data_IF_626477968091
#
_entry.id   IF_626477968091
#
_cell.length_a   1.000
_cell.length_b   1.000
_cell.length_c   1.000
_cell.angle_alpha   90.00
_cell.angle_beta   90.00
_cell.angle_gamma   90.00
#
_symmetry.space_group_name_H-M   'P 1'
#
loop_
_entity.id
_entity.type
_entity.pdbx_description
1 polymer ?
#
# COMPACT_ATOMS: atom_id res chain seq x y z
N UNK A 1 11.38 1.90 9.74
CA UNK A 1 11.29 0.62 10.05
C UNK A 1 9.98 0.00 9.78
N UNK A 2 9.36 -1.09 9.63
CA UNK A 2 8.51 -1.98 8.55
C UNK A 2 7.41 -1.84 9.65
N UNK A 3 6.12 -1.14 9.22
CA UNK A 3 4.60 -1.36 9.79
C UNK A 3 4.12 -2.64 9.30
N UNK A 4 3.10 -3.81 10.33
CA UNK A 4 2.45 -4.47 9.74
C UNK A 4 0.68 -3.82 9.58
N UNK A 5 0.23 -4.39 8.93
CA UNK A 5 -0.92 -3.62 8.36
C UNK A 5 -2.19 -4.77 7.95
N UNK A 6 -3.66 -4.37 7.77
CA UNK A 6 -4.41 -5.81 7.51
C UNK A 6 -5.17 -4.60 7.20
N UNK A 7 -5.34 -5.06 5.60
CA UNK A 7 -6.05 -4.42 4.64
C UNK A 7 -7.33 -4.63 4.92
N UNK A 8 -8.68 -3.47 4.33
CA UNK A 8 -9.99 -3.48 4.44
C UNK A 8 -10.61 -5.31 3.97
N UNK A 9 -9.89 -5.90 2.90
CA UNK A 9 -10.05 -6.65 2.77
C UNK A 9 -9.72 -7.93 3.16
N UNK A 10 -8.83 -7.79 4.52
CA UNK A 10 -8.97 -8.78 5.51
C UNK A 10 -7.03 -9.25 5.02
N UNK A 11 -6.54 -8.85 4.24
CA UNK A 11 -4.89 -9.12 3.53
C UNK A 11 -4.03 -8.95 4.65
N UNK A 12 -3.36 -9.77 5.04
CA UNK A 12 -1.68 -9.15 6.09
C UNK A 12 -0.90 -8.52 5.24
N UNK A 13 -0.29 -7.38 5.46
CA UNK A 13 0.18 -6.76 4.81
C UNK A 13 1.93 -6.41 5.91
N UNK A 14 2.94 -5.58 5.44
CA UNK A 14 3.84 -5.18 5.86
C UNK A 14 4.18 -4.01 4.75
N UNK A 15 4.55 -2.41 4.84
CA UNK A 15 5.08 -1.57 4.63
C UNK A 15 6.13 -0.68 5.30
N UNK A 16 6.36 0.34 4.38
CA UNK A 16 7.00 1.68 5.42
C UNK A 16 6.59 1.54 6.51
N UNK A 17 7.23 2.92 7.56
CA UNK A 17 6.84 2.84 8.87
C UNK A 17 5.75 4.04 8.67
N UNK A 18 5.48 5.22 7.52
CA UNK A 18 4.74 6.06 6.95
C UNK A 18 3.43 5.66 7.02
N UNK A 19 2.95 3.83 7.15
CA UNK A 19 1.50 4.11 6.79
C UNK A 19 0.44 3.84 7.61
N UNK A 20 -0.51 3.92 7.35
CA UNK A 20 -1.18 4.64 8.59
C UNK A 20 -2.76 4.34 7.77
N UNK A 21 -3.59 4.25 8.83
CA UNK A 21 -5.30 4.06 8.36
C UNK A 21 -5.92 5.55 7.14
N UNK A 22 -6.20 4.32 5.94
CA UNK A 22 -6.62 5.67 5.00
C UNK A 22 -5.70 5.54 3.59
N UNK A 23 -4.66 4.22 3.86
CA UNK A 23 -3.49 4.32 2.76
C UNK A 23 -4.39 3.18 2.18
N UNK A 24 -4.08 3.27 0.95
CA UNK A 24 -4.21 2.39 0.07
C UNK A 24 -3.43 1.58 -0.73
N UNK A 25 -3.61 -0.01 -0.72
CA UNK A 25 -2.77 -0.85 -1.51
C UNK A 25 -3.36 -1.00 -2.87
N UNK A 26 -1.88 -0.88 -3.79
CA UNK A 26 -2.42 -0.74 -5.21
C UNK A 26 -1.23 -1.53 -5.82
N UNK A 27 -1.85 -2.58 -6.85
CA UNK A 27 -0.73 -3.42 -7.87
C UNK A 27 -0.35 -2.68 -9.02
N UNK A 28 0.56 -1.84 -9.50
CA UNK A 28 0.82 -0.60 -10.49
C UNK A 28 1.65 -1.66 -11.23
N UNK A 29 0.61 -0.89 -12.29
CA UNK A 29 0.96 -1.54 -13.75
C UNK A 29 2.38 -1.81 -13.72
N UNK A 30 3.49 -3.19 -14.43
CA UNK A 30 4.53 -3.34 -14.54
C UNK A 30 5.21 -3.26 -13.77
N UNK A 31 4.95 -3.06 -11.91
CA UNK A 31 5.72 -2.79 -11.26
C UNK A 31 5.65 -4.50 -10.35
N UNK A 32 6.78 -5.07 -10.03
CA UNK A 32 7.12 -6.51 -9.25
C UNK A 32 6.55 -6.78 -7.88
N UNK A 33 6.20 -5.53 -7.03
CA UNK A 33 5.84 -5.52 -5.81
C UNK A 33 4.60 -4.24 -5.72
N UNK A 34 3.40 -4.67 -4.73
CA UNK A 34 2.47 -2.95 -4.50
C UNK A 34 3.18 -2.48 -3.72
N UNK A 35 2.55 -1.10 -3.94
CA UNK A 35 2.56 0.35 -3.28
C UNK A 35 1.21 0.83 -2.42
N UNK A 36 1.97 1.42 -1.36
CA UNK A 36 1.66 1.98 -0.56
C UNK A 36 0.58 4.02 -1.42
N UNK A 37 0.04 3.80 -1.68
CA UNK A 37 -0.74 5.14 -2.32
C UNK A 37 -1.54 5.91 -1.20
N UNK A 38 -1.34 7.42 -1.06
CA UNK A 38 -2.14 8.26 -0.01
C UNK A 38 -2.93 9.07 -1.04
N UNK A 39 -4.22 9.13 -1.18
CA UNK A 39 -4.78 10.77 -1.36
C UNK A 39 -4.81 11.65 -1.26
N UNK A 40 -4.34 12.71 -1.89
CA UNK A 40 -3.96 13.98 -1.79
C UNK A 40 -5.21 14.57 -1.82
N UNK A 41 -5.90 15.13 -0.59
CA UNK A 41 -7.35 15.84 -0.22
C UNK A 41 -7.43 17.44 -1.10
N UNK A 42 -8.65 17.60 -2.03
CA UNK A 42 -8.37 18.48 -2.67
C UNK A 42 -8.54 18.02 -4.16
N UNK A 43 -7.24 16.96 -4.35
CA UNK A 43 -6.88 16.77 -6.08
C UNK A 43 -7.37 15.79 -6.45
N UNK A 44 -8.15 15.19 -7.23
CA UNK A 44 -8.94 14.13 -8.03
C UNK A 44 -7.78 13.02 -8.43
N UNK A 45 -7.69 11.97 -8.64
CA UNK A 45 -6.46 11.45 -9.05
C UNK A 45 -5.32 11.67 -8.90
N UNK A 46 -5.00 12.15 -7.82
CA UNK A 46 -3.71 12.22 -7.19
C UNK A 46 -3.23 11.65 -5.86
N UNK A 47 -1.98 11.04 -5.79
CA UNK A 47 -2.00 9.88 -4.90
C UNK A 47 -0.15 10.44 -4.68
N UNK A 48 -0.18 10.30 -3.22
CA UNK A 48 1.59 10.09 -2.86
C UNK A 48 1.30 8.91 -2.83
N UNK A 49 3.00 8.81 -3.35
CA UNK A 49 3.70 7.32 -3.39
C UNK A 49 3.96 7.36 -1.59
N UNK A 50 3.64 6.49 -1.02
CA UNK A 50 4.10 6.62 0.43
C UNK A 50 5.34 5.50 0.70
N UNK A 51 5.36 4.13 -0.11
CA UNK A 51 6.27 3.23 -0.03
C UNK A 51 5.68 2.06 -0.78
N UNK A 52 6.73 1.29 -0.64
CA UNK A 52 6.34 -0.12 -1.17
C UNK A 52 5.79 -1.19 -0.13
N UNK A 53 5.22 -2.80 -0.41
CA UNK A 53 4.40 -3.33 0.08
C UNK A 53 4.47 -4.49 0.06
N UNK A 54 4.54 -5.36 1.06
CA UNK A 54 4.69 -6.85 0.93
C UNK A 54 2.75 -7.37 1.24
N UNK A 55 1.90 -7.77 0.46
CA UNK A 55 1.19 -8.50 0.72
C UNK A 55 0.66 -9.98 0.33
N UNK A 56 0.59 -10.67 1.71
CA UNK A 56 0.32 -11.77 1.92
C UNK A 56 -0.63 -12.13 0.66
N UNK A 57 -0.96 -13.46 0.25
CA UNK A 57 -1.70 -14.04 -0.89
C UNK A 57 -1.94 -13.49 -1.71
N UNK A 58 -1.49 -12.29 -1.93
CA UNK A 58 -1.19 -11.69 -3.42
C UNK A 58 0.10 -11.23 -3.87
N UNK A 59 1.28 -11.49 -3.22
CA UNK A 59 2.82 -11.84 -3.71
C UNK A 59 2.64 -13.71 -3.57
N UNK A 60 3.53 -13.91 -4.43
CA UNK A 60 4.50 -15.28 -4.45
C UNK A 60 5.33 -15.09 -3.29
N UNK A 61 5.47 -15.72 -2.17
CA UNK A 61 6.58 -15.71 -1.31
C UNK A 61 6.05 -16.51 -0.03
#
# INVERSE_FOLDING_TARGET
GRRIFVSEKGYLGTGVEEVKKGDLVYMVAGADVPYILRPVVGKEHTFTLVGEAYVHGIMDG
#
